data_IF_689818711033
#
_entry.id   IF_689818711033
#
_cell.length_a   1.000
_cell.length_b   1.000
_cell.length_c   1.000
_cell.angle_alpha   90.00
_cell.angle_beta   90.00
_cell.angle_gamma   90.00
#
_symmetry.space_group_name_H-M   'P 1'
#
loop_
_entity.id
_entity.type
_entity.pdbx_description
1 polymer ?
#
# COMPACT_ATOMS: atom_id res chain seq x y z
N UNK A 1 12.34 44.40 -5.46
CA UNK A 1 11.90 42.96 -5.04
C UNK A 1 11.50 41.79 -6.11
N UNK A 2 12.44 41.37 -6.12
CA UNK A 2 12.22 39.77 -7.19
C UNK A 2 10.48 39.18 -6.84
N UNK A 3 9.72 39.54 -7.76
CA UNK A 3 8.35 38.94 -7.73
C UNK A 3 8.29 37.55 -8.17
N UNK A 4 8.00 36.08 -7.23
CA UNK A 4 8.38 34.91 -7.23
C UNK A 4 7.72 34.38 -8.70
N UNK A 5 7.16 35.36 -9.22
CA UNK A 5 6.81 35.31 -10.87
C UNK A 5 8.12 34.32 -12.16
N UNK A 6 9.10 35.73 -11.26
CA UNK A 6 10.64 35.02 -12.00
C UNK A 6 10.79 33.55 -11.81
N UNK A 7 10.55 32.88 -10.87
CA UNK A 7 10.72 31.40 -10.90
C UNK A 7 10.42 30.76 -11.34
N UNK A 8 8.39 31.02 -11.50
CA UNK A 8 7.14 30.11 -12.20
C UNK A 8 7.85 29.93 -13.66
N UNK A 9 8.37 31.36 -13.96
CA UNK A 9 8.94 31.28 -15.89
C UNK A 9 9.99 30.61 -15.67
N UNK A 10 11.16 30.60 -14.87
CA UNK A 10 12.17 29.79 -14.60
C UNK A 10 11.90 27.88 -14.83
N UNK A 11 11.10 27.51 -14.31
CA UNK A 11 10.63 26.36 -13.83
C UNK A 11 9.73 26.56 -15.44
N UNK A 12 9.01 27.12 -15.85
CA UNK A 12 8.19 26.23 -17.19
C UNK A 12 9.20 26.46 -18.20
N UNK A 13 10.29 26.92 -18.59
CA UNK A 13 11.56 27.12 -19.41
C UNK A 13 11.99 25.94 -18.97
N UNK A 14 12.02 25.18 -17.66
CA UNK A 14 12.61 23.94 -17.62
C UNK A 14 11.70 22.93 -18.01
N UNK A 15 10.90 23.04 -17.70
CA UNK A 15 9.55 22.15 -18.36
C UNK A 15 9.69 22.15 -19.65
N UNK A 16 9.80 22.99 -20.82
CA UNK A 16 9.40 23.14 -22.18
C UNK A 16 10.91 21.88 -22.35
N UNK A 17 11.86 22.53 -22.10
CA UNK A 17 13.52 21.75 -22.21
C UNK A 17 13.67 20.42 -21.96
N UNK A 18 13.30 19.88 -20.53
CA UNK A 18 13.44 18.40 -20.47
C UNK A 18 11.69 17.78 -20.50
N UNK A 19 10.90 18.99 -20.82
CA UNK A 19 9.51 17.70 -21.30
C UNK A 19 9.00 16.73 -20.69
N UNK A 20 8.96 15.67 -21.52
CA UNK A 20 8.74 14.45 -20.33
C UNK A 20 9.44 13.26 -19.78
N UNK A 21 10.76 14.17 -19.71
CA UNK A 21 11.67 13.74 -18.86
C UNK A 21 11.54 14.20 -17.32
N UNK A 22 10.89 15.17 -17.12
CA UNK A 22 10.66 15.45 -15.55
C UNK A 22 10.07 14.79 -14.54
N UNK A 23 8.94 14.49 -15.15
CA UNK A 23 8.15 12.93 -14.13
C UNK A 23 9.08 11.48 -14.23
N UNK A 24 9.63 11.55 -15.11
CA UNK A 24 10.92 10.52 -15.09
C UNK A 24 12.08 10.55 -13.87
N UNK A 25 12.43 11.53 -13.95
CA UNK A 25 13.64 11.95 -13.18
C UNK A 25 12.70 12.06 -11.78
N UNK A 26 11.64 12.70 -11.72
CA UNK A 26 11.09 13.20 -10.73
C UNK A 26 10.59 11.69 -9.32
N UNK A 27 10.40 10.80 -10.17
CA UNK A 27 9.85 9.48 -10.02
C UNK A 27 11.21 8.67 -9.33
N UNK A 28 12.37 8.96 -9.46
CA UNK A 28 13.37 8.13 -9.45
C UNK A 28 14.14 9.14 -8.10
N UNK A 29 13.90 9.93 -8.44
CA UNK A 29 14.51 11.10 -7.21
C UNK A 29 13.50 10.79 -5.86
N UNK A 30 12.10 10.90 -6.13
CA UNK A 30 11.06 10.73 -5.22
C UNK A 30 11.47 9.03 -4.49
N UNK A 31 11.50 8.17 -5.14
CA UNK A 31 11.87 7.13 -4.91
C UNK A 31 13.21 6.47 -3.36
N UNK A 32 14.16 7.62 -4.19
CA UNK A 32 15.44 7.78 -3.14
C UNK A 32 15.01 8.49 -1.96
N UNK A 33 14.35 9.87 -1.91
CA UNK A 33 14.04 10.42 -1.09
C UNK A 33 13.20 9.97 -0.16
N UNK A 34 12.54 8.69 -0.28
CA UNK A 34 11.34 8.19 0.17
C UNK A 34 12.08 6.88 0.75
N UNK A 35 12.92 6.36 0.03
CA UNK A 35 13.86 5.28 0.64
C UNK A 35 15.02 5.81 1.94
N UNK A 36 15.24 7.07 1.85
CA UNK A 36 16.02 7.81 2.16
C UNK A 36 15.35 8.24 3.83
N UNK A 37 13.78 8.92 3.71
CA UNK A 37 12.47 9.07 4.69
C UNK A 37 12.49 7.68 5.27
N UNK A 38 12.50 6.40 4.86
CA UNK A 38 12.08 5.42 5.33
C UNK A 38 13.33 4.94 6.84
N UNK A 39 14.72 4.93 5.69
CA UNK A 39 16.17 4.61 6.74
C UNK A 39 16.03 5.67 7.80
N UNK A 40 15.81 7.11 7.83
CA UNK A 40 16.02 7.73 8.08
C UNK A 40 14.87 7.29 9.85
N UNK A 41 13.81 7.23 9.66
CA UNK A 41 12.72 6.73 10.49
C UNK A 41 12.86 5.87 10.81
N UNK A 42 13.29 5.01 10.68
CA UNK A 42 13.99 3.72 10.96
C UNK A 42 15.08 3.57 12.33
N UNK A 43 16.16 4.50 11.78
CA UNK A 43 17.00 4.92 12.71
C UNK A 43 16.21 5.53 13.70
N UNK A 44 15.43 6.51 13.90
CA UNK A 44 15.17 7.19 14.85
C UNK A 44 13.77 6.76 15.55
N UNK A 45 13.02 5.71 14.60
CA UNK A 45 12.04 4.96 15.25
C UNK A 45 12.96 3.58 15.48
N UNK A 46 14.09 3.14 15.59
CA UNK A 46 14.52 1.64 16.58
C UNK A 46 14.07 2.20 18.26
N UNK A 47 13.91 3.54 18.90
CA UNK A 47 13.47 3.75 20.06
C UNK A 47 12.10 3.57 20.25
N UNK A 48 11.00 3.71 19.05
CA UNK A 48 9.69 3.79 19.36
C UNK A 48 9.05 3.02 18.14
N UNK A 49 8.86 1.85 18.13
CA UNK A 49 8.03 0.82 17.64
C UNK A 49 7.53 0.48 16.02
N UNK A 50 7.69 -0.44 15.70
CA UNK A 50 7.26 -1.10 14.34
C UNK A 50 6.36 -1.14 14.22
N UNK A 51 5.72 -0.17 13.56
CA UNK A 51 4.22 -0.28 12.68
C UNK A 51 4.40 0.00 11.08
N UNK A 52 3.94 -0.86 10.41
CA UNK A 52 3.06 -0.97 8.93
C UNK A 52 3.89 -1.29 7.69
N UNK A 53 4.37 -2.05 7.65
CA UNK A 53 4.28 -2.90 6.39
C UNK A 53 2.47 -3.28 5.85
N UNK A 54 1.83 -2.65 5.22
CA UNK A 54 0.90 -3.53 4.22
C UNK A 54 1.67 -4.74 3.22
N UNK A 55 1.65 -5.56 3.93
CA UNK A 55 1.73 -6.66 3.00
C UNK A 55 0.26 -6.85 2.44
N UNK A 56 0.31 -6.99 1.64
CA UNK A 56 -1.16 -7.41 0.59
C UNK A 56 -0.67 -8.76 1.26
N UNK A 57 -2.23 -9.03 1.78
CA UNK A 57 -2.45 -10.15 2.41
C UNK A 57 -3.37 -10.20 0.93
N UNK A 58 -2.39 -11.42 0.18
CA UNK A 58 -3.04 -12.35 -0.79
C UNK A 58 -4.32 -13.35 0.11
N UNK A 59 -5.74 -12.48 -0.97
CA UNK A 59 -6.44 -13.77 -0.37
C UNK A 59 -6.44 -14.84 -0.89
N UNK A 60 -5.53 -15.54 -0.57
CA UNK A 60 -5.58 -16.97 -0.99
C UNK A 60 -5.42 -17.72 0.41
N UNK A 61 -6.88 -17.66 0.98
CA UNK A 61 -7.08 -19.15 2.17
C UNK A 61 -8.31 -18.72 2.77
N UNK A 62 -8.67 -19.52 1.86
CA UNK A 62 -10.39 -19.74 2.39
C UNK A 62 -11.07 -21.04 1.41
N UNK A 63 -9.98 -22.00 1.49
CA UNK A 63 -10.29 -23.62 1.38
C UNK A 63 -9.66 -24.21 1.95
N UNK A 64 -10.28 -25.50 3.09
CA UNK A 64 -9.86 -26.00 4.00
C UNK A 64 -10.79 -26.06 5.68
N UNK A 65 -11.58 -26.64 5.43
CA UNK A 65 -12.00 -26.53 7.04
C UNK A 65 -13.87 -26.78 8.00
N UNK A 66 -14.63 -27.27 7.39
CA UNK A 66 -15.82 -27.77 7.78
C UNK A 66 -16.34 -29.39 7.22
N UNK A 67 -15.15 -30.42 7.47
CA UNK A 67 -15.76 -31.72 7.98
C UNK A 67 -16.21 -31.38 9.18
N UNK A 68 -17.54 -31.39 9.53
CA UNK A 68 -18.19 -31.78 10.72
C UNK A 68 -19.32 -32.73 10.68
N UNK A 69 -19.06 -33.58 10.44
CA UNK A 69 -19.95 -34.92 10.47
C UNK A 69 -21.17 -34.85 11.15
N UNK A 70 -22.34 -35.40 10.69
CA UNK A 70 -23.32 -36.43 11.76
C UNK A 70 -23.98 -35.80 13.09
N UNK A 71 -25.18 -35.55 12.88
CA UNK A 71 -26.12 -35.83 13.42
C UNK A 71 -27.76 -35.02 13.52
N UNK A 72 -28.51 -35.73 12.22
CA UNK A 72 -29.56 -36.01 12.96
C UNK A 72 -30.63 -36.23 11.88
N UNK A 73 -30.46 -37.45 11.69
CA UNK A 73 -31.61 -38.39 11.10
C UNK A 73 -32.83 -37.76 11.97
N UNK A 74 -33.74 -37.05 11.72
CA UNK A 74 -35.26 -36.82 11.62
C UNK A 74 -36.33 -37.36 10.83
N UNK A 75 -35.86 -38.89 10.93
CA UNK A 75 -37.02 -39.58 10.73
C UNK A 75 -38.21 -39.56 11.73
N UNK A 76 -39.52 -39.22 10.62
CA UNK A 76 -40.55 -38.83 12.01
C UNK A 76 -41.24 -40.07 11.61
N UNK A 77 -41.06 -40.77 12.36
CA UNK A 77 -42.07 -42.49 12.60
C UNK A 77 -42.93 -42.06 13.77
N UNK A 78 -44.05 -41.66 13.61
CA UNK A 78 -45.54 -41.27 14.45
C UNK A 78 -46.21 -41.96 13.43
N UNK A 79 -45.98 -43.38 13.49
CA UNK A 79 -47.26 -44.19 13.08
C UNK A 79 -47.84 -44.62 14.43
N UNK A 80 -49.50 -44.08 13.89
CA UNK A 80 -50.72 -44.31 14.77
C UNK A 80 -51.49 -45.94 13.85
N UNK A 81 -51.65 -46.95 14.54
CA UNK A 81 -52.33 -48.32 14.35
C UNK A 81 -51.10 -49.02 14.03
#
# INVERSE_FOLDING_TARGET
MPSGMEWLVVLAIGLLLFGKRLPEVGRSLGQGINEFKKGLKDVDGGAKDGASTPAARSQDQLTSGNAQSTSSTQRSETTSH
#
